data_IF_734361761876
#
_entry.id   IF_734361761876
#
_cell.length_a   1.000
_cell.length_b   1.000
_cell.length_c   1.000
_cell.angle_alpha   90.00
_cell.angle_beta   90.00
_cell.angle_gamma   90.00
#
_symmetry.space_group_name_H-M   'P 1'
#
loop_
_entity.id
_entity.type
_entity.pdbx_description
1 polymer ?
#
# COMPACT_ATOMS: atom_id res chain seq x y z
N UNK A 1 17.05 -1.13 12.26
CA UNK A 1 16.95 0.41 11.59
C UNK A 1 15.68 0.24 11.04
N UNK A 2 14.81 1.85 10.23
CA UNK A 2 13.82 2.19 9.28
C UNK A 2 14.86 1.17 8.23
N UNK A 3 14.00 1.11 6.65
CA UNK A 3 14.82 0.85 6.15
C UNK A 3 14.77 2.63 5.07
N UNK A 4 15.93 3.15 4.64
CA UNK A 4 15.68 4.14 3.83
C UNK A 4 15.18 3.82 2.56
N UNK A 5 14.55 4.84 1.44
CA UNK A 5 14.60 4.46 0.41
C UNK A 5 15.30 4.27 -0.52
N UNK A 6 16.86 4.86 -0.38
CA UNK A 6 17.96 3.93 -0.73
C UNK A 6 17.79 2.84 -0.64
N UNK A 7 17.98 2.57 0.48
CA UNK A 7 17.53 1.03 0.96
C UNK A 7 17.03 -0.16 0.12
N UNK A 8 15.73 0.64 -0.44
CA UNK A 8 14.50 -0.02 -0.99
C UNK A 8 14.80 -0.22 -2.52
N UNK A 9 15.20 1.38 -2.99
CA UNK A 9 15.82 1.15 -4.20
C UNK A 9 17.07 0.47 -4.45
N UNK A 10 18.02 -0.15 -4.05
CA UNK A 10 19.10 -1.25 -4.17
C UNK A 10 18.54 -2.49 -4.03
N UNK A 11 17.54 -2.58 -2.63
CA UNK A 11 17.05 -3.92 -3.22
C UNK A 11 15.94 -4.55 -4.08
N UNK A 12 15.42 -2.94 -4.81
CA UNK A 12 14.79 -3.62 -6.31
C UNK A 12 15.42 -4.14 -7.49
N UNK A 13 16.51 -2.81 -7.21
CA UNK A 13 17.67 -3.02 -8.24
C UNK A 13 18.70 -4.76 -8.09
N UNK A 14 18.47 -5.04 -7.24
CA UNK A 14 19.53 -6.38 -6.83
C UNK A 14 18.21 -7.10 -7.26
N UNK A 15 17.22 -7.39 -7.06
CA UNK A 15 15.95 -8.28 -7.37
C UNK A 15 15.91 -8.09 -9.11
N UNK A 16 16.38 -7.64 -9.46
CA UNK A 16 16.03 -6.81 -11.23
C UNK A 16 14.41 -6.09 -11.93
N UNK A 17 13.90 -5.95 -10.30
CA UNK A 17 12.56 -5.31 -10.71
C UNK A 17 12.98 -3.34 -10.83
N UNK A 18 12.31 -3.51 -11.99
CA UNK A 18 12.04 -2.23 -12.30
C UNK A 18 11.51 -1.07 -11.65
N UNK A 19 11.80 -0.06 -11.62
CA UNK A 19 10.84 0.96 -11.04
C UNK A 19 11.45 2.66 -11.18
N UNK A 20 9.87 3.16 -11.37
CA UNK A 20 10.16 5.05 -11.49
C UNK A 20 8.92 5.49 -10.02
N UNK A 21 9.86 6.63 -9.88
CA UNK A 21 9.22 7.45 -8.90
C UNK A 21 8.99 9.16 -9.43
N UNK A 22 8.12 9.31 -8.80
CA UNK A 22 7.36 10.87 -9.03
C UNK A 22 7.82 11.42 -7.56
N UNK A 23 8.64 12.05 -7.58
CA UNK A 23 8.66 12.90 -6.64
C UNK A 23 7.40 14.41 -6.78
N UNK A 24 6.81 14.10 -5.30
CA UNK A 24 5.52 15.43 -5.49
C UNK A 24 5.59 15.93 -4.06
N UNK A 25 4.82 16.94 -4.21
CA UNK A 25 4.83 17.58 -2.87
C UNK A 25 4.08 16.74 -2.16
N UNK A 26 3.77 16.52 -0.92
CA UNK A 26 2.90 15.91 0.33
C UNK A 26 1.41 16.69 -0.08
N UNK A 27 0.90 15.12 -0.39
CA UNK A 27 -0.78 16.04 -0.49
C UNK A 27 -1.85 15.91 0.30
N UNK A 28 -2.84 16.35 0.92
CA UNK A 28 -3.65 16.48 1.53
C UNK A 28 -5.09 16.56 1.90
N UNK A 29 -5.48 17.04 0.18
CA UNK A 29 -7.08 16.97 -0.03
C UNK A 29 -7.35 16.09 -1.33
N UNK A 30 -8.44 15.50 -1.72
CA UNK A 30 -8.61 14.46 -2.55
C UNK A 30 -8.27 15.30 -4.12
N UNK A 31 -8.72 15.84 -4.17
CA UNK A 31 -8.52 16.73 -5.93
C UNK A 31 -6.83 16.71 -5.97
N UNK A 32 -6.08 17.26 -5.20
CA UNK A 32 -4.65 17.06 -5.15
C UNK A 32 -4.33 15.56 -5.34
N UNK A 33 -4.74 14.38 -5.04
CA UNK A 33 -4.30 13.22 -4.88
C UNK A 33 -5.05 12.63 -6.18
N UNK A 34 -5.84 12.94 -6.88
CA UNK A 34 -6.46 12.61 -8.07
C UNK A 34 -5.93 13.13 -9.65
N UNK A 35 -4.78 14.52 -8.85
CA UNK A 35 -3.84 14.81 -10.12
C UNK A 35 -2.83 14.20 -9.91
N UNK A 36 -2.03 13.58 -9.07
CA UNK A 36 -0.71 13.11 -8.92
C UNK A 36 -1.36 11.81 -9.62
N UNK A 37 -2.29 10.99 -9.34
CA UNK A 37 -2.72 9.38 -9.72
C UNK A 37 -2.76 9.58 -11.42
N UNK A 38 -3.39 10.97 -11.84
CA UNK A 38 -3.31 11.11 -13.73
C UNK A 38 -2.34 10.98 -14.01
N UNK A 39 -1.22 11.53 -13.67
CA UNK A 39 0.16 11.40 -14.25
C UNK A 39 1.10 10.27 -13.94
N UNK A 40 0.30 9.25 -13.85
CA UNK A 40 0.81 8.11 -13.26
C UNK A 40 -0.06 6.68 -13.67
N UNK A 41 0.13 5.98 -14.66
CA UNK A 41 -0.05 5.11 -15.39
C UNK A 41 -0.22 3.83 -14.69
N UNK A 42 -1.16 2.93 -14.29
CA UNK A 42 -1.59 1.72 -13.66
C UNK A 42 -2.28 2.07 -12.37
N UNK A 43 -2.35 0.67 -11.56
CA UNK A 43 -3.19 0.72 -10.28
C UNK A 43 -2.42 1.31 -8.92
N UNK A 44 -3.18 2.44 -8.90
CA UNK A 44 -3.24 3.12 -7.41
C UNK A 44 -3.47 2.11 -6.26
N UNK A 45 -2.64 1.93 -5.44
CA UNK A 45 -2.87 0.89 -4.12
C UNK A 45 -3.15 2.06 -3.14
N UNK A 46 -4.26 1.41 -2.56
CA UNK A 46 -4.35 1.50 -0.56
C UNK A 46 -4.05 -0.01 -0.36
N UNK A 47 -2.82 1.05 1.12
CA UNK A 47 -2.61 -0.49 2.18
C UNK A 47 -3.23 -0.73 3.43
N UNK A 48 -3.94 -1.54 3.81
CA UNK A 48 -4.67 -1.33 5.32
C UNK A 48 -3.49 -2.00 6.03
N UNK A 49 -3.13 -1.87 7.13
CA UNK A 49 -2.22 -2.18 8.32
C UNK A 49 -3.18 -2.31 9.34
N UNK A 50 -3.72 -3.83 9.46
CA UNK A 50 -4.49 -4.01 10.51
C UNK A 50 -3.99 -5.24 12.11
N UNK A 51 -4.57 -5.29 12.61
CA UNK A 51 -4.01 -6.26 14.08
C UNK A 51 -5.72 -7.07 13.99
N UNK A 52 -5.61 -8.05 14.14
CA UNK A 52 -6.45 -9.16 14.49
C UNK A 52 -6.43 -9.12 16.38
N UNK A 53 -7.81 -9.27 16.92
CA UNK A 53 -7.97 -9.55 18.45
C UNK A 53 -7.10 -10.47 18.98
N UNK A 54 -6.14 -11.90 18.38
CA UNK A 54 -5.23 -12.58 18.96
C UNK A 54 -3.76 -11.90 19.00
N UNK A 55 -4.00 -10.53 18.02
CA UNK A 55 -2.78 -9.78 17.88
C UNK A 55 -1.65 -9.80 17.11
N UNK A 56 -2.23 -10.74 15.95
CA UNK A 56 -1.66 -11.07 14.71
C UNK A 56 -1.47 -9.83 13.60
N UNK A 57 -0.58 -9.34 13.05
CA UNK A 57 -0.55 -8.16 12.48
C UNK A 57 -0.86 -8.80 10.21
N UNK A 58 -1.69 -7.93 10.17
CA UNK A 58 -1.98 -8.44 8.72
C UNK A 58 -1.84 -7.01 7.79
N UNK A 59 -1.50 -7.10 6.80
CA UNK A 59 -0.73 -6.05 5.72
C UNK A 59 -1.67 -6.59 4.59
N UNK A 60 -2.63 -5.07 3.90
CA UNK A 60 -3.41 -5.78 3.05
C UNK A 60 -3.26 -4.55 2.19
N UNK A 61 -2.85 -5.10 0.94
CA UNK A 61 -2.12 -4.05 -0.62
C UNK A 61 -4.06 -4.29 -1.52
N UNK A 62 -4.46 -3.23 -2.15
CA UNK A 62 -5.11 -3.34 -2.82
C UNK A 62 -5.59 -2.42 -3.79
N UNK A 63 -6.20 -2.10 -4.43
CA UNK A 63 -6.40 -1.16 -5.74
C UNK A 63 -7.25 -0.32 -5.12
N UNK A 64 -6.93 1.17 -4.81
CA UNK A 64 -7.51 2.33 -4.32
C UNK A 64 -9.27 2.22 -3.84
N UNK A 65 -9.58 1.95 -5.23
CA UNK A 65 -11.32 1.88 -4.86
C UNK A 65 -12.10 0.53 -4.94
N UNK A 66 -10.55 -0.45 -4.41
CA UNK A 66 -11.38 -1.62 -4.24
C UNK A 66 -12.46 -1.39 -2.64
N UNK A 67 -13.29 -2.24 -2.69
CA UNK A 67 -13.96 -2.01 -1.32
C UNK A 67 -13.97 -2.82 -0.26
N UNK A 68 -13.23 -2.99 0.92
CA UNK A 68 -13.05 -4.13 1.61
C UNK A 68 -13.18 -4.08 2.64
N UNK A 69 -14.33 -5.26 2.92
CA UNK A 69 -15.33 -5.34 3.72
C UNK A 69 -14.10 -6.09 5.56
N UNK A 70 -13.36 -5.34 6.17
CA UNK A 70 -12.44 -5.63 7.09
C UNK A 70 -13.65 -6.53 8.23
N UNK A 71 -14.43 -6.25 8.43
CA UNK A 71 -14.88 -7.25 9.33
C UNK A 71 -15.34 -8.82 9.32
N UNK A 72 -15.29 -9.09 7.86
CA UNK A 72 -15.10 -10.23 6.93
C UNK A 72 -13.84 -10.87 6.24
N UNK A 73 -13.04 -10.05 6.30
CA UNK A 73 -11.41 -10.70 5.94
C UNK A 73 -10.93 -11.86 6.48
N UNK A 74 -11.29 -12.26 7.69
CA UNK A 74 -11.21 -13.07 8.37
C UNK A 74 -11.36 -14.60 7.88
N UNK A 75 -12.54 -14.50 6.70
CA UNK A 75 -13.68 -15.66 6.03
C UNK A 75 -12.16 -16.27 4.99
N UNK A 76 -11.26 -15.11 4.64
CA UNK A 76 -10.66 -14.99 3.08
C UNK A 76 -9.41 -15.40 3.52
N UNK A 77 -8.52 -14.69 4.09
CA UNK A 77 -7.34 -14.66 5.09
C UNK A 77 -7.41 -15.33 6.39
N UNK A 78 -6.17 -16.15 6.50
CA UNK A 78 -5.62 -17.09 8.19
C UNK A 78 -5.49 -15.84 8.93
N UNK A 79 -7.08 -15.32 9.27
CA UNK A 79 -6.54 -14.24 10.53
C UNK A 79 -7.84 -14.71 11.38
N UNK A 80 -8.11 -13.81 12.64
CA UNK A 80 -9.17 -13.76 13.62
C UNK A 80 -10.00 -12.37 13.30
N UNK A 81 -10.73 -12.12 13.63
CA UNK A 81 -11.54 -10.79 13.27
C UNK A 81 -11.19 -9.80 13.84
N UNK A 82 -10.50 -8.40 12.71
CA UNK A 82 -9.59 -7.41 12.25
C UNK A 82 -11.30 -6.61 12.66
#
# INVERSE_FOLDING_TARGET
MAATRSDLFACLDELGIAHSTLDHAPVFTVEEGEEIKASLPGGHTKNLFLRDRKGLFVLVSALGDTPIRVYRLHKLIPCHRL
#
